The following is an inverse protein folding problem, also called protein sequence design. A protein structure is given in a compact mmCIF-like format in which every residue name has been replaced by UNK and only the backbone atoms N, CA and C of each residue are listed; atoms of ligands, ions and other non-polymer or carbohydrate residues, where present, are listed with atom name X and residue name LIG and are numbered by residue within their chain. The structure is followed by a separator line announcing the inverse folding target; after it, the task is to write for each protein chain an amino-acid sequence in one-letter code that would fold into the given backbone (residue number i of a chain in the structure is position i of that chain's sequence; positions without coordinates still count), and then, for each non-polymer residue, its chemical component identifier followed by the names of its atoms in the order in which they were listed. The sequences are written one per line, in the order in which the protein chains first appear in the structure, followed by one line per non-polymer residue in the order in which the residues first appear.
data_IF_268265005460
#
_entry.id   IF_268265005460
#
_cell.length_a   1.000
_cell.length_b   1.000
_cell.length_c   1.000
_cell.angle_alpha   90.00
_cell.angle_beta   90.00
_cell.angle_gamma   90.00
#
_symmetry.space_group_name_H-M   'P 1'
#
loop_
_entity.id
_entity.type
_entity.pdbx_description
1 polymer ?
#
# COMPACT_ATOMS: atom_id res chain seq x y z
N UNK A 1 -1.80 13.09 -13.96
CA UNK A 1 -1.74 13.21 -13.25
C UNK A 1 -1.70 12.27 -12.12
N UNK A 2 -0.93 11.35 -11.18
CA UNK A 2 -1.00 10.50 -10.66
C UNK A 2 -1.62 10.81 -9.15
N UNK A 3 -3.08 10.06 -8.80
CA UNK A 3 -4.07 10.40 -7.55
C UNK A 3 -3.71 9.88 -6.71
N UNK A 4 -3.47 10.95 -5.41
CA UNK A 4 -2.38 10.70 -4.25
C UNK A 4 -3.77 9.60 -3.20
N UNK A 5 -3.05 9.25 -2.44
CA UNK A 5 -3.98 8.27 -1.64
C UNK A 5 -5.08 8.85 -1.30
N UNK A 6 -5.76 8.31 -0.51
CA UNK A 6 -7.62 8.69 0.37
C UNK A 6 -6.35 10.09 1.58
N UNK A 7 -5.43 10.05 1.93
CA UNK A 7 -4.40 10.48 2.73
C UNK A 7 -3.76 11.67 2.22
N UNK A 8 -3.66 11.90 0.78
CA UNK A 8 -3.26 12.88 0.21
C UNK A 8 -1.97 12.47 -0.01
N UNK A 9 -1.31 11.43 0.79
CA UNK A 9 0.41 10.69 0.17
C UNK A 9 0.40 10.05 -0.96
N UNK A 10 2.02 10.18 -2.00
CA UNK A 10 1.96 9.17 -2.56
C UNK A 10 1.80 7.61 -2.85
N UNK A 11 1.68 6.79 -3.41
CA UNK A 11 1.75 5.71 -3.38
C UNK A 11 3.33 5.15 -3.52
N UNK A 12 3.42 4.26 -2.99
CA UNK A 12 4.89 3.74 -3.21
C UNK A 12 4.68 2.41 -4.22
N UNK A 13 6.04 2.79 -5.19
CA UNK A 13 6.32 1.70 -6.22
C UNK A 13 7.48 1.33 -6.10
N UNK A 14 7.47 -0.30 -6.34
CA UNK A 14 8.67 -0.81 -6.34
C UNK A 14 8.88 -2.29 -7.27
N UNK A 15 9.74 -1.74 -8.23
CA UNK A 15 10.43 -2.50 -9.14
C UNK A 15 11.66 -3.43 -9.31
N UNK A 16 11.97 -4.33 -9.53
CA UNK A 16 11.16 -5.35 -9.69
C UNK A 16 10.36 -5.81 -8.00
N UNK A 17 9.31 -6.00 -7.99
CA UNK A 17 8.60 -6.69 -6.36
C UNK A 17 9.36 -7.53 -5.70
N UNK A 18 8.89 -7.19 -4.12
CA UNK A 18 9.79 -8.05 -3.60
C UNK A 18 8.77 -9.29 -2.54
N UNK A 19 7.44 -8.89 -2.72
CA UNK A 19 6.64 -10.05 -2.16
C UNK A 19 5.96 -10.59 -3.34
N UNK A 20 6.83 -11.14 -4.07
CA UNK A 20 6.31 -12.18 -4.75
C UNK A 20 4.93 -12.00 -6.31
N UNK A 21 4.99 -10.31 -6.16
CA UNK A 21 4.34 -9.63 -7.68
C UNK A 21 5.47 -9.17 -8.38
N UNK A 22 5.20 -9.22 -9.42
CA UNK A 22 5.85 -8.22 -10.36
C UNK A 22 6.39 -6.73 -10.43
N UNK A 23 5.78 -6.25 -9.68
CA UNK A 23 5.69 -5.08 -9.03
C UNK A 23 4.90 -4.76 -7.71
N UNK A 24 5.42 -4.32 -6.35
CA UNK A 24 4.88 -3.56 -5.29
C UNK A 24 3.83 -2.26 -4.99
N UNK A 25 2.95 -2.50 -5.05
CA UNK A 25 2.37 -0.76 -5.28
C UNK A 25 1.49 -0.98 -3.77
N UNK A 26 1.75 0.00 -2.63
CA UNK A 26 1.07 0.37 -1.74
C UNK A 26 1.01 1.72 -1.38
N UNK A 27 0.30 1.89 -0.35
CA UNK A 27 0.07 3.00 0.51
C UNK A 27 0.44 2.96 2.09
N UNK A 28 1.13 3.70 2.96
CA UNK A 28 0.93 3.54 4.18
C UNK A 28 0.24 4.43 5.06
N UNK A 29 -1.37 4.56 4.77
CA UNK A 29 -2.33 4.93 4.75
C UNK A 29 -2.17 5.84 5.46
N UNK A 30 -2.77 6.40 6.28
CA UNK A 30 -3.22 8.12 7.00
C UNK A 30 -2.03 8.30 8.20
N UNK A 31 -1.25 7.77 8.73
CA UNK A 31 -0.29 8.35 9.47
C UNK A 31 1.13 8.20 8.66
N UNK A 32 0.99 7.64 7.64
CA UNK A 32 2.24 7.29 6.32
C UNK A 32 3.69 6.65 7.04
N UNK A 33 3.37 5.48 8.20
CA UNK A 33 4.40 4.99 8.71
C UNK A 33 3.98 3.53 8.06
N UNK A 34 4.98 2.32 8.27
CA UNK A 34 4.35 0.98 8.15
C UNK A 34 4.37 0.76 9.30
N UNK A 35 3.68 -0.19 9.28
CA UNK A 35 2.34 -1.09 10.47
C UNK A 35 1.15 -0.21 10.89
N UNK A 36 -0.10 -0.58 11.60
CA UNK A 36 -1.28 0.02 11.83
C UNK A 36 -2.31 -1.17 11.90
N UNK A 37 -3.16 -0.95 12.38
CA UNK A 37 -4.69 -1.81 12.30
C UNK A 37 -5.54 -1.02 12.20
N UNK A 38 -6.45 -2.17 11.75
CA UNK A 38 -7.70 -1.22 10.87
C UNK A 38 -7.81 0.28 10.28
N UNK A 39 -7.98 1.46 10.21
CA UNK A 39 -8.15 2.27 9.99
C UNK A 39 -6.88 2.72 9.51
N UNK A 40 -6.17 2.63 10.08
CA UNK A 40 -4.48 2.78 10.04
C UNK A 40 -3.80 2.13 9.13
N UNK A 41 -4.37 0.68 8.81
CA UNK A 41 -3.44 -0.24 8.04
C UNK A 41 -2.78 0.10 6.68
N UNK A 42 -1.91 -0.23 6.43
CA UNK A 42 -1.19 -0.02 5.31
C UNK A 42 -2.00 -1.07 4.41
N UNK A 43 -2.05 -0.57 2.85
CA UNK A 43 -2.85 -0.64 1.74
C UNK A 43 -1.80 -1.55 1.06
N UNK A 44 -1.70 -2.74 0.66
CA UNK A 44 -1.22 -3.30 -0.32
C UNK A 44 -1.28 -4.18 -1.08
N UNK A 45 -0.68 -3.96 -2.37
CA UNK A 45 -1.37 -4.92 -3.57
C UNK A 45 -1.35 -6.65 -3.44
N UNK A 46 0.18 -6.76 -2.53
CA UNK A 46 0.13 -8.45 -2.48
C UNK A 46 -0.68 -8.67 -0.73
N UNK A 47 -1.31 -7.53 -0.01
CA UNK A 47 -2.42 -8.00 0.87
C UNK A 47 -3.87 -7.90 0.58
N UNK A 48 -3.94 -7.94 -0.51
CA UNK A 48 -5.60 -7.98 -1.05
C UNK A 48 -6.22 -9.25 -1.07
N UNK A 49 -5.77 -10.59 -0.79
CA UNK A 49 -5.99 -11.67 -1.02
C UNK A 49 -6.61 -12.26 0.55
N UNK A 50 -6.63 -11.34 1.40
CA UNK A 50 -7.85 -11.68 2.45
C UNK A 50 -9.10 -11.69 2.96
N UNK A 51 -10.03 -12.42 1.66
CA UNK A 51 -11.65 -12.47 1.68
C UNK A 51 -11.45 -13.99 1.64
N UNK A 52 -12.06 -14.51 3.02
CA UNK A 52 -12.46 -16.09 3.16
C UNK A 52 -13.95 -15.70 2.84
#
# INVERSE_FOLDING_TARGET
RLSLDPWGHPYHYVYPGTHGLPYDLYSLGPTNRPGGTGNDAEIANWNLTNTN
#
